data_IF_476739886548
#
_entry.id   IF_476739886548
#
_cell.length_a   1.000
_cell.length_b   1.000
_cell.length_c   1.000
_cell.angle_alpha   90.00
_cell.angle_beta   90.00
_cell.angle_gamma   90.00
#
_symmetry.space_group_name_H-M   'P 1'
#
loop_
_entity.id
_entity.type
_entity.pdbx_description
1 polymer ?
#
# COMPACT_ATOMS: atom_id res chain seq x y z
N UNK A 1 -47.99 62.45 -51.78
CA UNK A 1 -48.66 62.78 -50.36
C UNK A 1 -48.65 60.58 -50.38
N UNK A 2 -47.79 60.21 -51.32
CA UNK A 2 -48.21 58.37 -51.43
C UNK A 2 -46.51 57.97 -50.80
N UNK A 3 -45.46 58.87 -50.53
CA UNK A 3 -44.21 58.29 -50.73
C UNK A 3 -43.98 58.05 -48.67
N UNK A 4 -44.86 59.04 -48.09
CA UNK A 4 -44.52 58.98 -46.29
C UNK A 4 -45.77 57.96 -45.77
N UNK A 5 -46.88 57.27 -47.04
CA UNK A 5 -48.11 55.94 -46.54
C UNK A 5 -46.81 55.11 -46.60
N UNK A 6 -46.20 54.54 -47.49
CA UNK A 6 -44.92 53.64 -47.69
C UNK A 6 -43.95 53.57 -46.57
N UNK A 7 -43.16 54.42 -46.44
CA UNK A 7 -42.60 54.13 -45.37
C UNK A 7 -42.66 54.45 -43.78
N UNK A 8 -44.36 54.23 -43.21
CA UNK A 8 -44.94 53.98 -42.14
C UNK A 8 -45.22 52.28 -42.23
N UNK A 9 -45.65 51.85 -43.45
CA UNK A 9 -45.88 50.54 -43.47
C UNK A 9 -44.89 49.61 -43.35
N UNK A 10 -43.46 50.26 -44.14
CA UNK A 10 -42.03 49.81 -44.00
C UNK A 10 -41.87 49.25 -42.77
N UNK A 11 -41.95 50.53 -41.80
CA UNK A 11 -41.32 50.03 -40.41
C UNK A 11 -42.21 49.62 -39.71
N UNK A 12 -43.97 49.40 -40.27
CA UNK A 12 -44.52 48.36 -39.01
C UNK A 12 -44.49 47.15 -39.14
N UNK A 13 -43.66 46.15 -40.14
CA UNK A 13 -43.32 45.33 -40.45
C UNK A 13 -41.58 45.04 -40.09
N UNK A 14 -40.76 46.04 -39.04
CA UNK A 14 -39.32 45.55 -38.39
C UNK A 14 -40.74 44.43 -37.19
N UNK A 15 -41.29 43.10 -37.76
CA UNK A 15 -41.43 41.92 -37.29
C UNK A 15 -40.49 41.37 -36.46
N UNK A 16 -40.16 41.66 -35.04
CA UNK A 16 -39.21 40.92 -34.03
C UNK A 16 -38.91 39.78 -34.18
N UNK A 17 -38.08 39.58 -34.66
CA UNK A 17 -37.74 38.12 -35.12
C UNK A 17 -37.41 37.31 -33.78
N UNK A 18 -38.05 36.64 -32.88
CA UNK A 18 -37.81 35.99 -32.07
C UNK A 18 -36.82 34.86 -32.51
N UNK A 19 -35.68 34.86 -32.71
CA UNK A 19 -34.59 33.82 -32.72
C UNK A 19 -35.16 32.77 -31.21
N UNK A 20 -35.34 31.78 -31.71
CA UNK A 20 -35.74 30.57 -30.95
C UNK A 20 -34.57 30.01 -30.61
N UNK A 21 -33.83 29.93 -29.49
CA UNK A 21 -32.89 28.60 -29.35
C UNK A 21 -33.08 26.98 -29.14
N UNK A 22 -32.96 26.14 -30.11
CA UNK A 22 -33.21 24.78 -29.55
C UNK A 22 -32.11 24.07 -29.39
N UNK A 23 -32.68 23.08 -28.28
CA UNK A 23 -32.02 22.18 -27.92
C UNK A 23 -31.89 21.09 -28.16
N UNK A 24 -31.03 20.06 -28.50
CA UNK A 24 -31.11 18.54 -29.43
C UNK A 24 -30.99 18.04 -28.03
N UNK A 25 -31.57 16.90 -27.89
CA UNK A 25 -32.05 16.32 -26.50
C UNK A 25 -30.90 14.62 -26.36
N UNK A 26 -31.13 14.43 -28.11
CA UNK A 26 -29.88 12.75 -27.88
C UNK A 26 -28.20 13.42 -27.57
N UNK A 27 -27.79 14.66 -27.74
CA UNK A 27 -26.33 14.61 -27.42
C UNK A 27 -26.03 15.44 -25.70
N UNK A 28 -27.42 15.89 -25.16
CA UNK A 28 -27.49 16.06 -23.71
C UNK A 28 -27.44 15.33 -23.18
N UNK A 29 -28.12 14.13 -23.83
CA UNK A 29 -28.54 12.80 -22.90
C UNK A 29 -27.09 11.67 -22.83
N UNK A 30 -26.36 12.24 -23.81
CA UNK A 30 -25.06 11.12 -24.23
C UNK A 30 -23.82 11.73 -23.19
N UNK A 31 -24.17 13.07 -22.75
CA UNK A 31 -23.27 14.20 -21.98
C UNK A 31 -23.68 13.66 -20.40
N UNK A 32 -24.98 13.09 -20.29
CA UNK A 32 -25.24 13.16 -18.79
C UNK A 32 -24.63 11.83 -18.83
N UNK A 33 -25.26 10.56 -19.84
CA UNK A 33 -24.73 9.67 -19.15
C UNK A 33 -22.96 9.42 -19.22
N UNK A 34 -22.38 10.51 -19.51
CA UNK A 34 -20.81 10.15 -19.64
C UNK A 34 -20.31 10.81 -18.46
N UNK A 35 -21.45 11.99 -17.81
CA UNK A 35 -21.10 12.90 -16.79
C UNK A 35 -21.45 11.51 -15.17
N UNK A 36 -22.63 11.34 -15.45
CA UNK A 36 -22.70 9.64 -14.49
C UNK A 36 -21.92 8.69 -14.36
N UNK A 37 -21.45 8.43 -16.15
CA UNK A 37 -20.35 7.23 -15.69
C UNK A 37 -19.41 7.46 -15.01
N UNK A 38 -18.54 9.23 -14.84
CA UNK A 38 -16.97 9.63 -14.34
C UNK A 38 -17.48 9.37 -12.83
N UNK A 39 -18.71 9.63 -12.55
CA UNK A 39 -18.76 10.26 -11.28
C UNK A 39 -19.55 8.59 -10.43
N UNK A 40 -19.84 7.27 -11.19
CA UNK A 40 -19.48 5.87 -10.71
C UNK A 40 -18.03 5.87 -10.60
N UNK A 41 -17.07 5.84 -11.78
CA UNK A 41 -15.52 5.99 -11.56
C UNK A 41 -15.22 6.40 -9.80
N UNK A 42 -15.41 7.70 -9.75
CA UNK A 42 -14.65 8.08 -8.66
C UNK A 42 -15.71 7.30 -7.45
N UNK A 43 -16.48 7.49 -7.52
CA UNK A 43 -17.39 6.96 -6.06
C UNK A 43 -16.58 5.09 -6.08
N UNK A 44 -16.97 4.03 -6.86
CA UNK A 44 -16.36 3.09 -6.90
C UNK A 44 -15.07 2.77 -6.37
N UNK A 45 -14.09 3.81 -6.69
CA UNK A 45 -12.23 4.12 -6.51
C UNK A 45 -12.60 4.53 -5.31
N UNK A 46 -13.54 5.53 -4.18
CA UNK A 46 -12.68 5.72 -3.02
C UNK A 46 -13.81 4.98 -2.16
N UNK A 47 -14.83 4.13 -2.77
CA UNK A 47 -15.42 3.08 -2.11
C UNK A 47 -14.65 2.03 -1.84
N UNK A 48 -13.94 1.21 -2.92
CA UNK A 48 -12.61 0.27 -3.24
C UNK A 48 -11.68 0.37 -2.10
N UNK A 49 -10.99 2.29 -2.20
CA UNK A 49 -10.25 1.94 -1.40
C UNK A 49 -10.37 2.42 0.04
N UNK A 50 -11.85 2.89 0.29
CA UNK A 50 -12.08 2.12 2.01
C UNK A 50 -12.13 0.55 2.47
N UNK A 51 -12.76 -0.18 1.69
CA UNK A 51 -12.74 -1.17 1.74
C UNK A 51 -11.30 -1.82 2.22
N UNK A 52 -10.47 -1.77 1.29
CA UNK A 52 -9.30 -2.20 1.35
C UNK A 52 -8.52 -1.96 2.49
N UNK A 53 -8.29 -0.77 2.65
CA UNK A 53 -8.24 -0.36 3.91
C UNK A 53 -8.53 -0.95 5.25
N UNK A 54 -10.33 -0.80 5.30
CA UNK A 54 -11.17 -1.62 6.61
C UNK A 54 -10.24 -3.31 6.46
N UNK A 55 -9.89 -3.64 5.15
CA UNK A 55 -9.84 -5.42 5.21
C UNK A 55 -8.43 -5.17 5.78
N UNK A 56 -7.52 -4.26 5.81
CA UNK A 56 -6.06 -4.35 6.24
C UNK A 56 -6.41 -4.47 7.67
N UNK A 57 -7.00 -3.67 8.77
CA UNK A 57 -7.13 -3.38 9.83
C UNK A 57 -7.73 -4.48 10.58
N UNK A 58 -8.48 -4.59 9.81
CA UNK A 58 -9.84 -6.38 10.04
C UNK A 58 -8.80 -7.42 10.06
N UNK A 59 -7.79 -7.77 9.36
CA UNK A 59 -6.80 -8.88 9.22
C UNK A 59 -5.77 -8.22 10.19
N UNK A 60 -5.02 -7.34 10.43
CA UNK A 60 -4.25 -6.69 11.43
C UNK A 60 -4.43 -7.46 12.77
N UNK A 61 -6.02 -6.74 13.44
CA UNK A 61 -6.67 -7.22 14.41
C UNK A 61 -7.05 -8.57 14.66
N UNK A 62 -7.20 -9.30 13.58
CA UNK A 62 -7.51 -10.96 13.64
C UNK A 62 -6.61 -11.79 14.09
N UNK A 63 -5.05 -11.00 13.66
CA UNK A 63 -3.62 -11.21 13.79
C UNK A 63 -3.04 -11.18 15.00
N UNK A 64 -4.12 -10.55 16.03
CA UNK A 64 -3.43 -10.09 17.63
C UNK A 64 -2.82 -8.48 17.08
N UNK A 65 -3.10 -7.30 16.66
CA UNK A 65 -2.94 -6.27 16.87
C UNK A 65 -3.69 -5.74 17.73
N UNK A 66 -2.96 -4.94 19.17
CA UNK A 66 -3.94 -3.97 19.52
C UNK A 66 -4.34 -2.65 19.10
N UNK A 67 -5.74 -2.92 19.46
CA UNK A 67 -6.63 -1.66 18.37
C UNK A 67 -6.39 -0.01 18.97
N UNK A 68 -5.81 -0.38 20.84
CA UNK A 68 -5.80 1.14 21.57
C UNK A 68 -4.06 1.26 21.31
N UNK A 69 -3.20 0.65 20.93
CA UNK A 69 -1.95 0.93 20.52
C UNK A 69 -1.42 1.58 18.98
N UNK A 70 -0.66 2.65 19.22
CA UNK A 70 -0.15 2.93 17.98
C UNK A 70 0.58 2.08 17.44
N UNK A 71 0.46 1.62 16.23
CA UNK A 71 -0.36 3.13 15.23
C UNK A 71 -1.50 2.88 14.83
N UNK A 72 -2.10 1.96 15.46
CA UNK A 72 -3.52 0.97 14.76
C UNK A 72 -4.66 2.40 15.52
N UNK A 73 -4.69 2.51 16.62
CA UNK A 73 -5.45 4.18 16.86
C UNK A 73 -5.44 5.06 16.12
N UNK A 74 -4.27 5.29 15.64
CA UNK A 74 -3.96 6.31 14.31
C UNK A 74 -4.81 6.00 12.96
N UNK A 75 -4.49 4.76 13.15
CA UNK A 75 -5.17 4.13 11.46
C UNK A 75 -6.35 4.27 11.21
N UNK A 76 -7.39 3.71 12.15
CA UNK A 76 -8.42 3.58 12.98
C UNK A 76 -9.07 5.03 12.52
N UNK A 77 -8.33 6.15 13.44
CA UNK A 77 -9.22 7.42 13.04
C UNK A 77 -8.98 7.85 11.48
N UNK A 78 -7.98 7.32 10.79
CA UNK A 78 -7.58 7.68 9.43
C UNK A 78 -8.75 7.20 9.00
N UNK A 79 -9.15 5.73 8.67
CA UNK A 79 -10.50 5.19 8.16
C UNK A 79 -11.86 5.36 9.18
N UNK A 80 -11.96 6.33 9.71
CA UNK A 80 -13.02 6.56 10.06
C UNK A 80 -13.20 8.67 9.43
N UNK A 81 -12.18 9.13 9.52
CA UNK A 81 -12.46 10.06 8.54
C UNK A 81 -12.34 9.76 7.14
N UNK A 82 -12.21 9.28 6.76
CA UNK A 82 -12.01 8.31 5.36
C UNK A 82 -13.19 7.88 4.58
N UNK A 83 -14.22 7.13 5.87
CA UNK A 83 -15.68 6.65 6.18
C UNK A 83 -16.07 8.07 6.12
N UNK A 84 -16.16 8.92 6.71
CA UNK A 84 -17.19 10.25 6.73
C UNK A 84 -17.33 10.84 5.25
N UNK A 85 -15.99 10.92 4.79
CA UNK A 85 -15.88 11.53 2.90
C UNK A 85 -16.47 10.78 2.50
N UNK A 86 -16.48 8.94 2.83
CA UNK A 86 -17.16 8.59 1.68
C UNK A 86 -18.72 8.35 1.70
N UNK A 87 -19.08 9.01 2.62
CA UNK A 87 -20.49 8.86 2.69
C UNK A 87 -20.93 10.27 1.82
N UNK A 88 -20.47 11.10 2.30
CA UNK A 88 -20.62 12.72 1.30
C UNK A 88 -20.45 12.53 -0.24
N UNK A 89 -19.26 11.66 -0.34
CA UNK A 89 -19.07 11.41 -2.21
C UNK A 89 -20.62 10.59 -2.23
N UNK A 90 -20.62 9.37 -1.30
CA UNK A 90 -21.77 8.80 -2.39
C UNK A 90 -23.32 9.52 -2.01
N UNK A 91 -23.41 10.23 -1.27
CA UNK A 91 -24.75 11.21 -1.08
C UNK A 91 -24.29 12.08 -2.51
N UNK A 92 -23.18 12.99 -3.05
CA UNK A 92 -23.39 13.42 -4.25
C UNK A 92 -23.44 12.78 -5.93
N UNK A 93 -23.36 11.73 -5.45
CA UNK A 93 -22.96 10.30 -6.36
C UNK A 93 -24.49 10.49 -6.38
N UNK A 94 -25.63 9.83 -5.61
CA UNK A 94 -26.97 9.79 -5.67
C UNK A 94 -27.90 11.10 -6.28
N UNK A 95 -26.93 12.18 -5.45
CA UNK A 95 -27.90 12.75 -6.29
C UNK A 95 -27.70 13.57 -7.92
N UNK A 96 -26.52 13.65 -8.55
CA UNK A 96 -26.07 13.22 -10.03
C UNK A 96 -27.11 12.06 -10.30
N UNK A 97 -27.29 10.68 -10.05
CA UNK A 97 -27.93 9.40 -10.93
C UNK A 97 -29.44 10.23 -10.59
N UNK A 98 -29.84 10.75 -9.71
CA UNK A 98 -31.17 11.39 -9.62
C UNK A 98 -31.87 12.81 -10.11
N UNK A 99 -30.61 13.83 -10.25
CA UNK A 99 -30.96 14.56 -11.41
C UNK A 99 -31.02 14.26 -12.80
N UNK A 100 -29.91 13.14 -13.33
CA UNK A 100 -29.92 12.68 -14.07
C UNK A 100 -31.25 11.74 -15.22
N UNK A 101 -31.94 11.33 -13.98
CA UNK A 101 -33.48 10.49 -13.92
C UNK A 101 -34.10 11.29 -14.13
N UNK A 102 -34.46 12.72 -13.39
CA UNK A 102 -35.07 13.64 -13.65
C UNK A 102 -35.25 14.16 -14.85
N UNK A 103 -33.75 14.34 -15.73
CA UNK A 103 -33.89 15.00 -17.30
C UNK A 103 -34.17 13.90 -17.73
N UNK A 104 -33.76 12.64 -18.01
CA UNK A 104 -34.77 11.44 -18.74
C UNK A 104 -36.18 11.48 -18.69
N UNK A 105 -36.37 11.65 -17.44
CA UNK A 105 -37.98 12.13 -17.47
C UNK A 105 -38.58 12.86 -18.34
N UNK A 106 -37.75 13.76 -17.84
CA UNK A 106 -38.08 15.77 -18.64
C UNK A 106 -38.85 15.63 -20.23
N UNK A 107 -37.34 14.88 -20.34
CA UNK A 107 -37.31 14.77 -21.64
C UNK A 107 -37.88 13.09 -22.62
N UNK A 108 -38.29 12.54 -22.04
CA UNK A 108 -39.03 11.23 -22.54
C UNK A 108 -39.87 11.67 -24.26
N UNK A 109 -39.68 10.54 -24.79
CA UNK A 109 -39.93 10.84 -26.10
C UNK A 109 -40.20 11.93 -27.33
N UNK A 110 -38.93 12.73 -26.66
CA UNK A 110 -38.05 13.97 -27.38
C UNK A 110 -37.20 14.36 -28.05
N UNK A 111 -37.09 15.06 -29.15
CA UNK A 111 -35.83 15.24 -29.84
C UNK A 111 -34.96 16.42 -29.51
N UNK A 112 -35.74 17.26 -29.50
CA UNK A 112 -35.79 18.76 -29.30
C UNK A 112 -36.49 19.79 -28.20
N UNK A 113 -36.26 20.75 -27.40
CA UNK A 113 -37.20 21.37 -26.60
C UNK A 113 -36.41 22.94 -27.32
N UNK A 114 -37.78 23.32 -26.88
CA UNK A 114 -37.38 25.46 -27.40
C UNK A 114 -37.04 25.95 -26.22
N UNK A 115 -36.55 27.03 -26.44
CA UNK A 115 -36.03 28.08 -25.45
C UNK A 115 -37.40 28.79 -25.17
N UNK A 116 -38.35 28.73 -25.75
CA UNK A 116 -39.81 29.57 -24.77
C UNK A 116 -40.35 28.82 -24.22
N UNK A 117 -40.45 27.13 -24.45
CA UNK A 117 -40.48 26.24 -23.34
C UNK A 117 -40.32 26.13 -21.86
N UNK A 118 -41.08 26.14 -21.02
CA UNK A 118 -40.58 26.02 -19.24
C UNK A 118 -39.48 25.06 -19.07
N UNK A 119 -40.05 24.03 -19.82
CA UNK A 119 -39.13 22.47 -19.63
C UNK A 119 -37.82 22.74 -20.47
N UNK A 120 -37.57 23.70 -21.34
CA UNK A 120 -35.92 24.02 -21.85
C UNK A 120 -35.61 24.87 -20.47
N UNK A 121 -36.52 25.52 -19.64
CA UNK A 121 -34.85 26.15 -18.68
C UNK A 121 -34.77 25.18 -17.66
N UNK A 122 -35.98 24.32 -16.91
CA UNK A 122 -35.68 22.94 -16.34
C UNK A 122 -34.46 22.06 -16.61
N UNK A 123 -34.92 21.77 -17.81
CA UNK A 123 -33.40 20.85 -18.41
C UNK A 123 -32.46 21.59 -18.70
N UNK A 124 -32.00 22.66 -18.55
CA UNK A 124 -30.62 23.59 -18.24
C UNK A 124 -30.57 23.67 -17.12
N UNK A 125 -31.66 23.36 -16.06
CA UNK A 125 -31.23 23.71 -14.87
C UNK A 125 -30.94 22.10 -14.11
N UNK A 126 -31.48 20.97 -14.50
CA UNK A 126 -30.92 19.94 -14.45
C UNK A 126 -29.71 19.57 -14.72
N UNK A 127 -28.79 20.06 -15.99
CA UNK A 127 -27.87 19.33 -16.26
C UNK A 127 -26.70 20.92 -15.58
N UNK A 128 -27.64 21.84 -15.08
CA UNK A 128 -26.02 22.42 -14.37
C UNK A 128 -25.75 22.28 -12.82
N UNK A 129 -27.31 21.54 -12.36
CA UNK A 129 -27.00 20.71 -11.29
C UNK A 129 -26.10 19.47 -11.46
N UNK A 130 -25.99 18.66 -12.83
CA UNK A 130 -25.27 17.83 -12.26
C UNK A 130 -23.70 18.49 -12.61
N UNK A 131 -23.84 18.77 -13.85
CA UNK A 131 -22.67 19.99 -14.05
C UNK A 131 -21.77 20.19 -12.22
N UNK A 132 -22.23 20.91 -11.92
CA UNK A 132 -22.09 21.38 -10.09
C UNK A 132 -21.67 20.21 -9.49
N UNK A 133 -22.76 19.23 -9.09
CA UNK A 133 -22.33 17.92 -8.44
C UNK A 133 -21.31 17.53 -8.80
N UNK A 134 -20.87 17.01 -10.01
CA UNK A 134 -20.07 16.40 -10.63
C UNK A 134 -18.69 17.11 -10.21
N UNK A 135 -18.69 18.25 -9.96
CA UNK A 135 -17.39 19.14 -9.41
C UNK A 135 -17.00 19.12 -8.28
N UNK A 136 -17.94 19.11 -7.38
CA UNK A 136 -18.57 19.05 -5.72
C UNK A 136 -17.24 17.34 -5.70
N UNK A 137 -18.27 15.98 -6.24
CA UNK A 137 -17.76 15.11 -5.77
C UNK A 137 -16.43 14.33 -6.96
N UNK A 138 -15.59 15.36 -7.76
CA UNK A 138 -14.31 15.17 -7.98
C UNK A 138 -13.42 16.11 -6.57
N UNK A 139 -13.78 17.15 -5.82
CA UNK A 139 -13.29 18.14 -5.03
C UNK A 139 -13.15 17.03 -4.01
N UNK A 140 -14.37 16.05 -3.33
CA UNK A 140 -14.93 14.87 -2.50
C UNK A 140 -13.45 13.78 -2.67
N UNK A 141 -13.46 13.68 -4.13
CA UNK A 141 -12.91 12.08 -4.24
C UNK A 141 -11.01 12.39 -4.16
N UNK A 142 -11.11 14.09 -4.31
CA UNK A 142 -9.52 14.40 -4.13
C UNK A 142 -9.24 14.39 -2.29
N UNK A 143 -10.84 14.56 -1.91
CA UNK A 143 -10.63 14.75 -0.37
C UNK A 143 -10.21 13.37 0.46
N UNK A 144 -11.20 12.41 -0.35
CA UNK A 144 -11.05 11.33 0.23
C UNK A 144 -9.66 10.48 -0.06
N UNK A 145 -8.83 10.32 -1.21
CA UNK A 145 -7.85 10.04 -1.79
C UNK A 145 -6.32 11.05 -0.89
N UNK A 146 -6.73 12.14 -0.54
CA UNK A 146 -5.75 12.53 0.70
C UNK A 146 -5.54 12.20 2.04
N UNK A 147 -6.66 11.82 2.63
CA UNK A 147 -6.97 10.85 3.46
C UNK A 147 -6.65 9.25 3.28
N UNK A 148 -6.77 8.57 2.28
CA UNK A 148 -6.29 7.31 2.03
C UNK A 148 -4.88 7.61 2.18
N UNK A 149 -4.13 8.74 1.32
CA UNK A 149 -2.56 8.60 1.59
C UNK A 149 -2.34 8.75 3.35
N UNK A 150 -2.63 9.71 3.48
CA UNK A 150 -2.33 9.65 5.12
C UNK A 150 -2.06 8.24 6.08
N UNK A 151 -3.77 7.59 5.81
CA UNK A 151 -3.81 5.85 6.39
C UNK A 151 -2.56 4.92 5.71
N UNK A 152 -1.99 5.19 4.35
CA UNK A 152 -0.98 4.51 3.71
C UNK A 152 0.58 4.75 4.07
N UNK A 153 0.92 6.08 4.35
CA UNK A 153 1.64 7.18 4.82
C UNK A 153 2.17 6.13 6.62
N UNK A 154 0.96 6.07 7.05
CA UNK A 154 0.89 5.53 8.49
C UNK A 154 1.35 4.40 8.44
N UNK A 155 0.86 3.48 7.59
CA UNK A 155 1.00 1.99 7.53
C UNK A 155 2.76 1.73 7.28
N UNK A 156 2.85 2.01 6.11
CA UNK A 156 4.17 2.13 5.30
C UNK A 156 5.43 2.56 6.84
N UNK A 157 5.02 3.91 7.63
CA UNK A 157 6.14 4.22 8.31
C UNK A 157 6.06 3.45 9.75
N UNK A 158 5.02 2.77 9.82
CA UNK A 158 5.00 1.61 11.14
C UNK A 158 5.38 0.52 10.74
N UNK A 159 5.75 0.17 9.28
CA UNK A 159 6.24 -1.16 8.52
C UNK A 159 5.28 -2.65 8.64
N UNK A 160 3.85 -1.79 8.76
CA UNK A 160 3.13 -2.82 8.34
C UNK A 160 2.67 -3.36 6.74
N UNK A 161 3.24 -4.61 6.84
CA UNK A 161 3.38 -5.39 5.38
C UNK A 161 3.00 -6.71 5.70
N UNK A 162 2.74 -7.12 4.55
CA UNK A 162 1.72 -8.60 4.32
C UNK A 162 3.15 -9.52 4.07
N UNK A 163 3.64 -10.38 4.80
CA UNK A 163 4.75 -11.49 4.47
C UNK A 163 3.91 -12.42 4.18
N UNK A 164 4.50 -13.37 3.36
CA UNK A 164 4.43 -14.77 3.05
C UNK A 164 5.52 -15.73 4.03
N UNK A 165 4.66 -16.24 4.75
CA UNK A 165 4.91 -16.93 6.40
C UNK A 165 5.85 -18.57 5.57
N UNK A 166 4.84 -18.76 4.48
CA UNK A 166 5.10 -20.32 4.20
C UNK A 166 6.71 -20.26 3.66
N UNK A 167 6.72 -19.09 2.79
CA UNK A 167 8.38 -18.90 2.32
C UNK A 167 9.51 -18.24 3.48
N UNK A 168 9.20 -17.59 4.11
CA UNK A 168 10.04 -17.14 5.00
C UNK A 168 10.59 -18.27 5.82
N UNK A 169 9.40 -19.37 6.28
CA UNK A 169 10.21 -20.23 7.23
C UNK A 169 10.67 -20.79 6.79
N UNK A 170 10.66 -21.43 5.75
CA UNK A 170 11.49 -22.21 4.68
C UNK A 170 12.90 -21.74 4.55
N UNK A 171 12.69 -20.36 3.95
CA UNK A 171 14.17 -19.71 3.97
C UNK A 171 14.75 -19.75 5.41
N UNK A 172 14.47 -19.59 6.27
CA UNK A 172 14.63 -19.17 7.92
C UNK A 172 15.64 -20.96 8.05
N UNK A 173 14.77 -22.20 7.74
CA UNK A 173 15.39 -23.31 7.83
C UNK A 173 16.08 -23.92 7.24
N UNK A 174 16.32 -23.58 5.97
CA UNK A 174 17.30 -23.73 4.81
C UNK A 174 18.55 -22.95 5.34
N UNK A 175 18.33 -21.99 5.69
CA UNK A 175 19.56 -21.24 6.03
C UNK A 175 20.32 -21.68 7.14
N UNK A 176 19.65 -21.48 8.16
CA UNK A 176 19.77 -22.37 9.40
C UNK A 176 20.93 -23.67 9.30
N UNK A 177 19.90 -24.44 8.61
CA UNK A 177 20.57 -25.44 8.29
C UNK A 177 22.02 -25.51 7.78
N UNK A 178 22.24 -24.64 6.71
CA UNK A 178 22.85 -24.60 5.44
C UNK A 178 24.19 -24.10 6.58
N UNK A 179 24.10 -22.97 7.46
CA UNK A 179 25.21 -22.43 8.45
C UNK A 179 25.67 -23.50 9.30
N UNK A 180 24.87 -24.41 9.67
CA UNK A 180 25.52 -25.30 10.99
C UNK A 180 26.17 -26.46 10.18
N UNK A 181 25.85 -26.51 8.86
CA UNK A 181 26.43 -27.58 8.05
C UNK A 181 27.91 -27.34 8.23
N UNK A 182 28.34 -25.64 7.73
CA UNK A 182 28.90 -25.20 7.19
C UNK A 182 29.73 -24.84 8.63
N UNK A 183 29.62 -24.33 9.91
CA UNK A 183 30.46 -24.20 10.97
C UNK A 183 30.72 -25.78 11.44
N UNK A 184 30.05 -26.65 11.04
CA UNK A 184 30.85 -28.19 11.50
C UNK A 184 31.87 -28.58 11.05
N UNK A 185 31.94 -28.05 9.27
CA UNK A 185 32.76 -28.26 8.59
C UNK A 185 34.08 -27.35 9.25
N UNK A 186 33.92 -26.42 9.57
CA UNK A 186 34.75 -25.32 9.66
C UNK A 186 35.51 -25.69 11.47
N UNK A 187 34.79 -26.11 12.40
CA UNK A 187 35.28 -26.70 13.04
C UNK A 187 36.07 -28.02 13.09
N UNK A 188 35.72 -28.64 12.26
CA UNK A 188 36.76 -29.97 11.36
C UNK A 188 38.01 -29.32 11.08
N UNK A 189 37.58 -28.67 10.27
CA UNK A 189 39.05 -27.86 9.99
C UNK A 189 40.15 -27.05 10.89
N UNK A 190 39.48 -26.44 11.55
CA UNK A 190 40.25 -25.76 13.23
C UNK A 190 40.86 -26.76 13.80
N UNK A 191 40.15 -28.23 13.86
CA UNK A 191 40.85 -29.24 14.84
C UNK A 191 41.56 -29.70 13.90
N UNK A 192 41.34 -30.41 12.44
CA UNK A 192 42.74 -30.36 11.83
C UNK A 192 43.72 -29.55 11.69
N UNK A 193 43.55 -28.37 11.87
CA UNK A 193 44.90 -27.51 11.67
C UNK A 193 45.72 -27.14 13.45
N UNK A 194 44.74 -27.54 14.63
CA UNK A 194 45.38 -27.43 15.13
C UNK A 194 46.24 -29.06 15.74
N UNK A 195 46.05 -29.95 15.07
CA UNK A 195 46.40 -31.39 15.07
C UNK A 195 48.03 -31.58 14.52
N UNK A 196 48.11 -30.82 12.77
CA UNK A 196 49.45 -29.96 12.24
C UNK A 196 50.00 -29.20 13.04
N UNK A 197 49.78 -28.37 13.28
CA UNK A 197 50.39 -27.90 14.83
C UNK A 197 51.28 -28.00 15.40
N UNK A 198 50.50 -29.41 15.89
CA UNK A 198 51.03 -30.35 17.08
C UNK A 198 52.03 -31.60 16.10
N UNK A 199 51.59 -32.14 15.47
CA UNK A 199 52.96 -32.83 14.85
C UNK A 199 53.64 -31.89 14.25
N UNK A 200 53.83 -30.85 13.71
CA UNK A 200 54.44 -29.59 13.39
C UNK A 200 56.14 -29.51 13.85
N UNK A 201 56.14 -31.08 15.29
CA UNK A 201 57.17 -30.60 16.10
C UNK A 201 58.43 -29.55 15.75
N UNK A 202 59.14 -28.74 16.57
CA UNK A 202 60.39 -28.31 15.94
C UNK A 202 60.56 -27.49 14.85
N UNK A 203 59.53 -27.44 14.19
CA UNK A 203 59.60 -26.84 12.43
C UNK A 203 58.95 -25.15 12.14
N UNK A 204 58.54 -25.16 13.44
CA UNK A 204 57.72 -23.86 13.35
C UNK A 204 58.51 -23.11 14.44
N UNK A 205 58.68 -22.00 14.75
CA UNK A 205 59.43 -21.04 15.68
C UNK A 205 58.08 -20.74 16.33
N UNK A 206 58.58 -20.44 17.67
CA UNK A 206 58.08 -20.73 19.01
C UNK A 206 56.70 -19.29 18.48
N UNK A 207 56.92 -17.62 17.92
CA UNK A 207 56.35 -16.33 17.78
C UNK A 207 55.26 -17.17 16.64
N UNK A 208 56.08 -17.80 15.65
CA UNK A 208 54.73 -18.16 14.55
C UNK A 208 53.71 -19.25 15.14
N UNK A 209 54.42 -19.86 15.61
CA UNK A 209 53.05 -21.05 16.62
C UNK A 209 51.87 -20.31 17.82
N UNK A 210 52.74 -19.24 18.54
CA UNK A 210 52.11 -18.39 19.50
C UNK A 210 50.91 -17.57 18.59
N UNK A 211 51.12 -17.09 17.34
CA UNK A 211 50.37 -16.51 16.34
C UNK A 211 49.13 -17.24 16.24
N UNK A 212 49.56 -18.15 15.69
CA UNK A 212 48.30 -19.53 14.73
C UNK A 212 47.79 -19.95 15.92
N UNK A 213 48.07 -20.21 17.34
CA UNK A 213 47.25 -20.61 18.24
C UNK A 213 46.60 -19.52 18.81
N UNK A 214 46.53 -17.76 19.00
CA UNK A 214 46.02 -17.10 19.23
C UNK A 214 44.93 -16.91 18.13
N UNK A 215 45.26 -16.90 16.70
CA UNK A 215 44.48 -17.46 15.45
C UNK A 215 43.37 -17.67 15.73
N UNK A 216 43.86 -19.16 15.91
CA UNK A 216 42.79 -20.37 15.97
C UNK A 216 41.93 -20.06 17.86
N UNK A 217 42.00 -19.44 18.60
CA UNK A 217 41.88 -19.28 19.56
C UNK A 217 40.55 -18.27 19.06
N UNK A 218 40.85 -16.99 18.34
CA UNK A 218 39.81 -15.89 18.25
C UNK A 218 39.26 -16.60 17.07
N UNK A 219 38.98 -17.34 16.08
CA UNK A 219 38.26 -18.30 15.36
C UNK A 219 37.13 -18.98 16.29
N UNK A 220 37.88 -19.85 16.99
CA UNK A 220 36.95 -20.75 18.14
C UNK A 220 36.02 -19.56 18.69
N UNK A 221 36.26 -18.47 19.60
CA UNK A 221 35.22 -17.62 19.82
C UNK A 221 34.37 -16.98 18.81
N UNK A 222 34.35 -17.23 17.35
CA UNK A 222 33.76 -16.50 16.53
C UNK A 222 32.65 -17.49 15.98
N UNK A 223 33.41 -18.69 16.17
CA UNK A 223 31.93 -20.02 15.75
C UNK A 223 31.66 -20.12 16.89
N UNK A 224 31.64 -19.86 17.96
CA UNK A 224 30.74 -20.03 19.23
C UNK A 224 29.62 -19.00 19.08
N UNK A 225 30.21 -17.61 18.91
CA UNK A 225 29.17 -16.42 18.60
C UNK A 225 28.15 -16.88 17.69
N UNK A 226 28.88 -17.16 16.38
CA UNK A 226 27.82 -17.74 15.36
C UNK A 226 26.74 -18.50 15.48
N UNK A 227 27.09 -19.80 16.47
CA UNK A 227 26.09 -20.74 16.95
C UNK A 227 25.12 -20.84 17.88
N UNK A 228 26.11 -19.62 18.26
CA UNK A 228 24.66 -18.49 19.42
C UNK A 228 23.55 -17.93 18.51
N UNK A 229 23.54 -17.11 17.39
CA UNK A 229 23.07 -16.53 16.85
C UNK A 229 22.25 -17.76 15.77
N UNK A 230 22.93 -18.23 15.52
CA UNK A 230 22.11 -19.49 14.97
C UNK A 230 20.55 -20.25 15.61
N UNK A 231 21.71 -20.60 17.17
CA UNK A 231 20.17 -21.43 17.86
C UNK A 231 19.23 -20.53 18.10
N UNK A 232 19.77 -19.28 18.53
CA UNK A 232 18.89 -17.94 18.78
C UNK A 232 17.44 -17.46 17.32
N UNK A 233 18.02 -17.78 16.20
CA UNK A 233 17.32 -17.88 14.37
C UNK A 233 16.21 -18.82 14.47
N UNK A 234 16.68 -19.93 15.04
CA UNK A 234 15.66 -20.99 15.54
C UNK A 234 14.89 -21.19 16.18
N UNK A 235 15.13 -20.87 16.94
CA UNK A 235 14.43 -20.40 18.59
C UNK A 235 12.99 -19.72 18.04
N UNK A 236 13.46 -18.29 17.37
CA UNK A 236 12.93 -17.40 16.94
C UNK A 236 11.78 -17.92 15.67
N UNK A 237 12.46 -18.57 14.66
CA UNK A 237 11.51 -19.71 13.53
C UNK A 237 9.98 -20.16 14.10
N UNK A 238 10.55 -21.32 15.60
CA UNK A 238 9.63 -22.09 15.94
C UNK A 238 8.41 -21.52 16.87
N UNK A 239 8.71 -19.88 17.49
CA UNK A 239 8.00 -19.19 17.55
C UNK A 239 6.99 -18.35 16.67
N UNK A 240 7.53 -18.25 15.61
CA UNK A 240 7.03 -17.90 14.23
C UNK A 240 6.13 -18.64 13.59
N UNK A 241 6.52 -20.07 13.61
CA UNK A 241 5.59 -21.02 13.44
C UNK A 241 4.45 -21.47 14.04
N UNK A 242 4.37 -21.36 15.19
CA UNK A 242 3.27 -21.39 16.32
C UNK A 242 2.41 -20.12 15.58
N UNK A 243 2.35 -19.13 15.98
CA UNK A 243 2.22 -17.74 15.98
C UNK A 243 1.63 -17.50 14.76
N UNK A 244 1.55 -17.85 13.25
CA UNK A 244 1.62 -17.59 12.24
C UNK A 244 0.23 -19.31 12.00
N UNK A 245 0.21 -19.84 13.22
CA UNK A 245 -1.25 -21.38 12.98
C UNK A 245 -1.24 -21.61 11.52
N UNK A 246 -0.64 -22.12 11.20
CA UNK A 246 -0.13 -22.42 9.58
C UNK A 246 -0.79 -21.55 7.87
N UNK A 247 -1.09 -20.69 8.40
CA UNK A 247 -1.28 -19.34 7.58
C UNK A 247 -0.13 -19.36 6.37
N UNK A 248 -0.54 -19.00 5.74
CA UNK A 248 0.64 -18.78 4.14
C UNK A 248 1.09 -17.35 3.71
N UNK A 249 -0.08 -16.48 4.25
CA UNK A 249 0.20 -14.79 4.87
C UNK A 249 -0.20 -14.22 5.67
N UNK A 250 0.77 -13.62 5.86
CA UNK A 250 0.09 -12.96 7.47
C UNK A 250 0.43 -11.31 7.38
N UNK A 251 -0.46 -10.47 8.07
CA UNK A 251 -0.26 -8.93 7.56
C UNK A 251 0.59 -9.08 9.62
N UNK A 252 1.53 -8.18 9.06
CA UNK A 252 2.81 -7.83 10.17
C UNK A 252 2.34 -6.64 10.92
N UNK A 253 2.68 -5.91 11.71
CA UNK A 253 2.85 -4.73 12.13
C UNK A 253 3.70 -4.55 13.76
N UNK A 254 3.28 -3.60 14.72
CA UNK A 254 4.24 -3.12 15.66
C UNK A 254 3.32 -3.75 16.91
N UNK A 255 3.93 -4.44 17.62
CA UNK A 255 3.09 -4.85 18.82
C UNK A 255 2.56 -6.33 18.83
N UNK A 256 3.04 -6.31 17.72
CA UNK A 256 2.86 -8.31 17.11
C UNK A 256 3.70 -9.10 17.40
N UNK A 257 3.21 -10.40 17.63
CA UNK A 257 4.43 -10.90 18.33
C UNK A 257 5.45 -11.98 16.68
N UNK A 258 4.51 -11.74 15.53
CA UNK A 258 5.04 -11.99 14.59
C UNK A 258 5.75 -10.77 13.86
N UNK A 259 5.86 -9.79 14.40
CA UNK A 259 6.65 -8.27 13.60
C UNK A 259 7.83 -8.27 14.90
N UNK A 260 7.72 -8.63 16.32
CA UNK A 260 9.00 -8.74 16.81
C UNK A 260 10.19 -9.53 16.22
N UNK A 261 9.38 -11.07 16.44
CA UNK A 261 9.68 -11.94 16.19
C UNK A 261 10.90 -11.92 14.57
N UNK A 262 10.48 -10.98 13.57
CA UNK A 262 10.54 -10.69 12.64
C UNK A 262 12.51 -9.76 12.57
N UNK A 263 11.91 -8.83 13.32
CA UNK A 263 12.72 -7.32 13.71
C UNK A 263 14.10 -8.32 14.57
N UNK A 264 14.04 -9.34 15.65
CA UNK A 264 14.86 -10.13 16.14
C UNK A 264 15.27 -11.19 15.25
N UNK A 265 14.77 -11.60 14.20
CA UNK A 265 15.96 -12.55 13.21
C UNK A 265 16.24 -11.66 12.28
N UNK A 266 16.24 -10.38 12.21
CA UNK A 266 16.61 -9.50 10.86
C UNK A 266 18.10 -8.99 11.98
N UNK A 267 18.03 -8.62 13.11
CA UNK A 267 18.98 -8.48 14.26
C UNK A 267 19.92 -9.68 14.67
N UNK A 268 19.54 -10.62 14.53
CA UNK A 268 20.77 -11.49 14.66
C UNK A 268 21.37 -12.33 13.41
N UNK A 269 20.20 -11.98 12.24
CA UNK A 269 21.11 -11.99 11.01
C UNK A 269 22.53 -11.31 10.88
N UNK A 270 22.06 -9.99 11.57
CA UNK A 270 23.18 -8.45 11.39
C UNK A 270 24.72 -9.14 12.12
N UNK A 271 24.14 -9.70 13.32
CA UNK A 271 25.15 -10.35 14.06
C UNK A 271 26.17 -11.46 12.99
N UNK A 272 24.79 -12.10 13.10
CA UNK A 272 25.78 -13.08 11.99
C UNK A 272 26.57 -13.06 10.86
N UNK A 273 26.33 -11.93 10.32
CA UNK A 273 26.70 -11.35 8.96
C UNK A 273 28.19 -10.79 9.34
N UNK A 274 28.05 -9.96 10.60
CA UNK A 274 29.30 -9.72 10.95
C UNK A 274 30.48 -10.53 11.73
N UNK A 275 30.07 -11.87 12.69
CA UNK A 275 30.94 -12.47 13.16
C UNK A 275 31.52 -13.40 11.54
N UNK A 276 30.68 -13.78 11.06
CA UNK A 276 31.08 -14.43 9.77
C UNK A 276 32.23 -13.89 9.11
N UNK A 277 31.78 -12.38 8.72
CA UNK A 277 33.31 -11.33 7.89
C UNK A 277 34.20 -11.10 8.85
N UNK A 278 34.22 -10.94 10.33
CA UNK A 278 35.38 -10.64 11.10
C UNK A 278 36.15 -12.73 10.95
N UNK A 279 35.46 -13.42 11.21
CA UNK A 279 36.11 -14.73 10.91
C UNK A 279 36.70 -15.33 9.69
N UNK A 280 36.55 -14.22 8.52
CA UNK A 280 36.77 -14.68 7.15
C UNK A 280 38.04 -14.01 7.17
N UNK A 281 38.17 -12.35 7.99
CA UNK A 281 39.68 -11.96 8.28
C UNK A 281 40.48 -12.76 8.62
N UNK A 282 40.31 -13.02 10.21
CA UNK A 282 40.93 -14.21 10.62
C UNK A 282 41.63 -15.67 9.66
N UNK A 283 40.69 -16.16 8.94
CA UNK A 283 40.88 -16.92 8.35
C UNK A 283 41.93 -16.70 7.05
N UNK A 284 41.85 -15.65 6.42
CA UNK A 284 42.68 -14.73 5.53
C UNK A 284 44.10 -14.53 6.34
N UNK A 285 44.31 -14.58 7.55
CA UNK A 285 45.34 -14.15 8.28
C UNK A 285 45.85 -15.16 8.43
N UNK A 286 45.38 -16.29 8.74
CA UNK A 286 45.80 -17.47 9.24
C UNK A 286 46.61 -18.19 8.02
N UNK A 287 46.26 -17.79 6.87
CA UNK A 287 46.45 -18.57 5.72
C UNK A 287 47.56 -17.54 4.96
N UNK A 288 48.40 -16.53 5.15
CA UNK A 288 48.81 -15.79 5.14
C UNK A 288 50.18 -15.66 6.03
N UNK A 289 50.43 -16.67 7.04
CA UNK A 289 51.28 -16.75 7.63
C UNK A 289 51.61 -18.19 7.75
#
# INVERSE_FOLDING_TARGET
>A
MIYRLLVVVLLGLSACVTIHRVMTVPPVRKQLAKSAGQANKLFRGVQEGRLQRQRVLTRLYAEGANRQEEPYRGLQAHLSELAKVTRTVKGSHDKIQRHRQDFLALTKGRKRLRSDGHRYTQAHALIDKVKGELKTLQGLSNQARAQAKQFDRLAKKSRIKEVDATKLSAQLKKQTRKTRAEMTRFNGSLKKARGMMRQAGGRMSKDTRASRQKLLSQMRIKLANIEVQVAKIEGLAERFEIERRKRSKLLVGPGMVAFDVLDEVTAAGRLLRKEGAELQKLLQRFRAQ
#
